data_IF_377265398589
#
_entry.id   IF_377265398589
#
_cell.length_a   1.000
_cell.length_b   1.000
_cell.length_c   1.000
_cell.angle_alpha   90.00
_cell.angle_beta   90.00
_cell.angle_gamma   90.00
#
_symmetry.space_group_name_H-M   'P 1'
#
loop_
_entity.id
_entity.type
_entity.pdbx_description
1 polymer ?
#
# COMPACT_ATOMS: atom_id res chain seq x y z
N UNK A 1 -19.44 11.33 -7.71
CA UNK A 1 -19.21 10.05 -7.08
C UNK A 1 -19.01 9.37 -8.85
N UNK A 2 -18.01 8.43 -8.88
CA UNK A 2 -17.78 7.91 -9.95
C UNK A 2 -18.95 6.39 -10.16
N UNK A 3 -18.62 5.63 -8.94
CA UNK A 3 -19.27 4.89 -8.55
C UNK A 3 -18.61 3.89 -8.75
N UNK A 4 -17.37 3.47 -9.08
CA UNK A 4 -16.28 2.36 -9.45
C UNK A 4 -16.18 2.59 -10.91
N UNK A 5 -16.47 3.84 -11.41
CA UNK A 5 -15.58 4.17 -12.97
C UNK A 5 -14.79 4.92 -12.86
N UNK A 6 -13.45 5.28 -13.58
CA UNK A 6 -12.60 5.91 -13.46
C UNK A 6 -13.34 7.19 -14.10
N UNK A 7 -12.86 8.30 -13.95
CA UNK A 7 -13.36 9.80 -14.34
C UNK A 7 -13.03 10.04 -15.76
N UNK A 8 -11.30 9.37 -15.76
CA UNK A 8 -11.15 9.31 -17.14
C UNK A 8 -11.18 8.13 -18.24
N UNK A 9 -12.16 8.53 -18.34
CA UNK A 9 -12.58 7.50 -19.70
C UNK A 9 -11.10 6.19 -20.46
N UNK A 10 -10.06 7.21 -20.75
CA UNK A 10 -9.41 7.08 -21.22
C UNK A 10 -8.37 5.62 -20.58
N UNK A 11 -8.13 6.31 -19.21
CA UNK A 11 -7.12 5.61 -18.03
C UNK A 11 -8.76 3.98 -17.48
N UNK A 12 -9.33 3.80 -17.83
CA UNK A 12 -10.36 2.33 -17.69
C UNK A 12 -9.56 1.39 -18.61
N UNK A 13 -9.22 1.79 -19.90
CA UNK A 13 -8.43 0.75 -20.58
C UNK A 13 -7.05 0.22 -20.36
N UNK A 14 -6.85 0.81 -19.15
CA UNK A 14 -5.44 0.32 -18.48
C UNK A 14 -5.86 -1.62 -17.63
N UNK A 15 -4.94 -2.40 -18.19
CA UNK A 15 -4.47 -3.46 -18.26
C UNK A 15 -4.51 -3.81 -16.37
N UNK A 16 -5.26 -4.29 -15.18
CA UNK A 16 -4.69 -4.91 -13.85
C UNK A 16 -4.98 -6.34 -14.13
N UNK A 17 -3.97 -6.68 -13.38
CA UNK A 17 -4.23 -8.00 -12.82
C UNK A 17 -4.88 -8.19 -12.30
N UNK A 18 -5.25 -9.79 -11.93
CA UNK A 18 -6.45 -10.91 -11.14
C UNK A 18 -5.46 -11.38 -10.06
N UNK A 19 -4.39 -11.13 -10.04
CA UNK A 19 -3.56 -11.96 -8.74
C UNK A 19 -4.33 -11.68 -7.47
N UNK A 20 -5.02 -12.49 -7.08
CA UNK A 20 -5.80 -12.80 -6.19
C UNK A 20 -4.81 -13.18 -5.06
N UNK A 21 -3.73 -13.66 -5.46
CA UNK A 21 -2.82 -13.94 -4.02
C UNK A 21 -2.16 -12.50 -3.55
N UNK A 22 -1.55 -12.13 -4.45
CA UNK A 22 -1.03 -11.01 -4.09
C UNK A 22 -1.98 -10.13 -3.38
N UNK A 23 -3.11 -9.08 -4.14
CA UNK A 23 -4.25 -9.32 -3.39
C UNK A 23 -4.31 -9.23 -1.63
N UNK A 24 -4.64 -11.01 -1.44
CA UNK A 24 -4.61 -10.99 -0.22
C UNK A 24 -3.37 -11.00 0.94
N UNK A 25 -1.75 -10.81 -0.24
CA UNK A 25 -0.67 -10.58 0.91
C UNK A 25 -1.28 -9.09 1.11
N UNK A 26 -1.54 -8.43 0.05
CA UNK A 26 -1.96 -7.07 0.22
C UNK A 26 -2.45 -6.30 1.92
N UNK A 27 -3.73 -7.20 1.35
CA UNK A 27 -4.92 -7.26 2.22
C UNK A 27 -5.07 -7.54 4.03
N UNK A 28 -3.59 -8.45 4.13
CA UNK A 28 -3.41 -9.07 5.15
C UNK A 28 -2.02 -8.35 5.76
N UNK A 29 -1.18 -7.66 4.80
CA UNK A 29 -0.10 -7.10 5.41
C UNK A 29 1.17 -7.92 5.05
N UNK A 30 1.09 -8.59 4.33
CA UNK A 30 1.93 -9.76 4.17
C UNK A 30 3.18 -9.16 2.41
N UNK A 31 3.12 -7.89 2.50
CA UNK A 31 3.86 -7.47 0.94
C UNK A 31 5.53 -7.64 0.85
N UNK A 32 6.17 -7.54 2.69
CA UNK A 32 7.07 -7.22 2.57
C UNK A 32 8.06 -6.05 2.43
N UNK A 33 7.33 -5.25 2.34
CA UNK A 33 7.19 -3.87 2.41
C UNK A 33 6.65 -3.09 4.01
N UNK A 34 7.44 -3.27 4.76
CA UNK A 34 6.94 -2.51 6.47
C UNK A 34 6.09 -1.65 6.45
N UNK A 35 5.86 -0.66 5.87
CA UNK A 35 4.99 0.70 6.24
C UNK A 35 4.10 0.13 5.79
N UNK A 36 4.20 -0.44 4.14
CA UNK A 36 2.69 -1.08 3.61
C UNK A 36 1.66 -2.15 4.45
N UNK A 37 2.89 -3.03 5.34
CA UNK A 37 2.11 -4.21 6.05
C UNK A 37 1.77 -3.41 7.21
N UNK A 38 2.72 -2.42 7.76
CA UNK A 38 2.17 -1.84 9.43
C UNK A 38 0.61 -1.18 9.09
N UNK A 39 0.50 -0.33 7.73
CA UNK A 39 -0.81 0.31 7.46
C UNK A 39 -1.85 -0.78 7.38
N UNK A 40 -1.69 -2.06 6.66
CA UNK A 40 -2.73 -2.45 6.61
C UNK A 40 -3.14 -3.46 7.42
N UNK A 41 -2.10 -3.65 8.27
CA UNK A 41 -2.46 -4.23 9.70
C UNK A 41 -3.20 -3.45 10.81
N UNK A 42 -2.59 -2.31 10.66
CA UNK A 42 -3.71 -0.69 11.43
C UNK A 42 -5.54 -0.80 11.01
N UNK A 43 -5.45 -1.08 9.59
CA UNK A 43 -6.95 -1.06 9.26
C UNK A 43 -7.63 -2.04 9.29
N UNK A 44 -7.12 -3.35 9.80
CA UNK A 44 -7.90 -5.10 10.14
C UNK A 44 -7.75 -4.64 12.12
N UNK A 45 -6.81 -4.09 12.53
CA UNK A 45 -6.68 -3.88 14.28
C UNK A 45 -7.96 -2.99 14.64
N UNK A 46 -7.94 -1.80 14.23
CA UNK A 46 -8.23 -0.76 14.70
C UNK A 46 -9.82 0.02 13.52
N UNK A 47 -9.59 -0.28 12.23
CA UNK A 47 -10.43 0.38 11.55
C UNK A 47 -10.04 1.39 10.96
N UNK A 48 -8.77 2.06 11.33
CA UNK A 48 -8.53 3.01 10.72
C UNK A 48 -6.93 2.99 10.50
N UNK A 49 -6.60 4.76 9.43
CA UNK A 49 -5.24 4.49 8.90
C UNK A 49 -4.75 5.95 8.67
N UNK A 50 -3.85 6.84 8.78
CA UNK A 50 -3.47 7.57 8.77
C UNK A 50 -3.96 7.93 7.26
N UNK A 51 -3.67 9.23 6.94
CA UNK A 51 -4.07 9.41 5.58
C UNK A 51 -2.81 9.14 4.54
N UNK A 52 -1.79 9.69 5.11
CA UNK A 52 -0.61 9.32 3.98
C UNK A 52 -0.27 7.90 4.35
N UNK A 53 -0.64 6.77 4.96
CA UNK A 53 -0.50 5.66 4.98
C UNK A 53 -1.35 5.03 3.62
N UNK A 54 -2.70 5.61 3.93
CA UNK A 54 -3.68 5.62 2.56
C UNK A 54 -3.62 5.38 1.55
N UNK A 55 -2.78 6.64 1.23
CA UNK A 55 -1.90 6.82 0.25
C UNK A 55 -0.77 6.05 -0.75
N UNK A 56 -0.04 5.53 0.20
CA UNK A 56 1.18 4.60 0.11
C UNK A 56 0.41 3.46 -0.10
N UNK A 57 -0.59 2.98 0.49
CA UNK A 57 -0.99 1.59 0.37
C UNK A 57 -1.87 1.32 -0.88
N UNK A 58 -2.46 2.44 -1.24
CA UNK A 58 -3.68 2.57 -2.52
C UNK A 58 -2.54 2.44 -3.39
N UNK A 59 -1.37 3.38 -3.78
CA UNK A 59 -0.38 3.06 -4.88
C UNK A 59 -0.03 2.07 -4.85
N UNK A 60 0.19 1.05 -3.66
CA UNK A 60 0.94 -0.01 -3.76
C UNK A 60 0.36 -0.93 -4.26
N UNK A 61 -0.95 -0.74 -4.04
CA UNK A 61 -1.77 -2.00 -4.90
C UNK A 61 -2.08 -1.66 -6.32
N UNK A 62 -2.06 -0.49 -6.57
CA UNK A 62 -2.65 -0.08 -8.10
C UNK A 62 -1.54 0.16 -8.71
N UNK A 63 -0.01 0.50 -8.60
CA UNK A 63 1.16 0.93 -9.59
C UNK A 63 1.96 -0.25 -9.47
N UNK A 64 2.50 -0.53 -8.38
CA UNK A 64 3.33 -2.29 -7.66
C UNK A 64 2.63 -3.02 -8.47
N UNK A 65 1.73 -3.93 -7.63
CA UNK A 65 0.68 -5.02 -8.04
C UNK A 65 0.31 -4.93 -9.38
N UNK A 66 -0.28 -3.37 -9.48
CA UNK A 66 -1.21 -3.78 -10.76
C UNK A 66 -2.26 -4.27 -10.72
N UNK A 67 -3.21 -3.89 -9.40
CA UNK A 67 -4.02 -4.78 -9.18
C UNK A 67 -5.45 -3.89 -9.26
N UNK A 68 -6.60 -4.12 -10.01
CA UNK A 68 -7.73 -2.86 -10.05
C UNK A 68 -7.94 -2.50 -8.31
N UNK A 69 -8.03 -0.87 -8.35
CA UNK A 69 -8.07 -0.05 -7.69
C UNK A 69 -9.30 -0.72 -7.12
N UNK A 70 -10.53 -0.44 -7.49
CA UNK A 70 -12.26 -0.78 -6.75
C UNK A 70 -11.83 -2.31 -5.80
N UNK A 71 -10.83 -2.89 -6.21
CA UNK A 71 -10.50 -4.15 -5.23
C UNK A 71 -10.27 -3.83 -3.81
N UNK A 72 -9.30 -2.25 -4.27
CA UNK A 72 -8.88 -1.62 -2.74
C UNK A 72 -9.54 -1.14 -1.83
N UNK A 73 -10.44 -0.33 -3.01
CA UNK A 73 -11.72 0.74 -2.41
C UNK A 73 -12.67 0.05 -1.69
N UNK A 74 -13.11 -1.57 -2.12
CA UNK A 74 -13.94 -2.27 -1.72
C UNK A 74 -13.93 -2.64 -0.12
N UNK A 75 -12.07 -2.69 -0.24
CA UNK A 75 -11.56 -3.41 1.05
C UNK A 75 -11.33 -2.11 2.16
N UNK A 76 -11.08 -1.09 1.77
CA UNK A 76 -11.19 -0.13 2.38
C UNK A 76 -12.76 0.22 3.49
N UNK A 77 -13.34 0.17 2.25
CA UNK A 77 -14.79 0.66 2.52
C UNK A 77 -15.63 0.18 3.71
N UNK A 78 -15.00 -1.43 3.68
CA UNK A 78 -15.65 -2.55 4.26
C UNK A 78 -14.82 -2.83 5.73
N UNK A 79 -13.76 -1.75 5.41
CA UNK A 79 -13.04 -2.02 7.03
C UNK A 79 -12.77 -0.25 7.55
N UNK A 80 -12.84 0.82 6.69
CA UNK A 80 -12.93 1.66 7.45
C UNK A 80 -13.77 2.04 8.51
N UNK A 81 -13.85 2.62 9.71
CA UNK A 81 -14.48 3.48 10.80
C UNK A 81 -15.39 4.33 9.95
N UNK A 82 -14.46 4.99 9.74
CA UNK A 82 -14.33 6.46 8.76
C UNK A 82 -14.78 6.59 7.46
N UNK A 83 -15.44 5.00 6.89
CA UNK A 83 -15.28 5.18 5.42
C UNK A 83 -16.46 5.83 4.51
N UNK A 84 -16.23 7.13 3.84
CA UNK A 84 -17.04 7.87 2.84
C UNK A 84 -16.78 7.50 1.37
N UNK A 85 -18.07 6.93 1.05
CA UNK A 85 -17.61 6.37 -0.59
C UNK A 85 -16.68 7.55 -1.76
N UNK A 86 -17.66 8.49 -1.49
CA UNK A 86 -16.97 9.77 -2.41
C UNK A 86 -15.66 9.93 -1.82
N UNK A 87 -15.11 10.28 -0.79
CA UNK A 87 -13.88 10.64 -0.21
C UNK A 87 -12.82 9.56 -0.85
N UNK A 88 -13.29 8.11 -0.37
CA UNK A 88 -12.44 6.88 -0.63
C UNK A 88 -12.30 6.66 -2.00
N UNK A 89 -13.30 6.96 -3.13
CA UNK A 89 -13.63 6.54 -4.29
C UNK A 89 -12.47 7.50 -5.10
N UNK A 90 -12.46 8.56 -4.55
CA UNK A 90 -11.75 9.98 -5.58
C UNK A 90 -10.05 9.84 -4.51
N UNK A 91 -9.77 9.42 -3.55
CA UNK A 91 -9.02 9.01 -2.84
C UNK A 91 -8.34 7.57 -3.97
N UNK A 92 -8.63 6.76 -3.88
CA UNK A 92 -7.77 5.48 -4.89
C UNK A 92 -8.02 5.84 -6.34
N UNK A 93 -8.85 6.55 -6.65
CA UNK A 93 -8.55 7.38 -8.61
C UNK A 93 -7.19 8.41 -8.50
N UNK A 94 -7.26 8.66 -7.34
CA UNK A 94 -6.05 9.57 -7.57
C UNK A 94 -4.67 8.80 -7.15
N UNK A 95 -4.67 7.42 -6.46
CA UNK A 95 -3.37 7.12 -6.47
C UNK A 95 -3.51 6.21 -7.25
N UNK A 96 -4.65 6.05 -8.47
CA UNK A 96 -4.39 4.94 -9.34
C UNK A 96 -4.17 5.60 -10.88
N UNK A 97 -4.12 7.27 -10.71
CA UNK A 97 -3.96 7.85 -11.74
C UNK A 97 -5.01 7.97 -12.43
N UNK A 98 -6.50 7.56 -11.98
CA UNK A 98 -7.59 7.27 -13.15
C UNK A 98 -8.54 8.49 -12.85
N UNK A 99 -8.69 9.71 -11.73
CA UNK A 99 -8.83 10.66 -10.87
C UNK A 99 -8.72 11.91 -11.79
N UNK A 100 -9.78 12.83 -11.42
CA UNK A 100 -9.49 14.14 -12.16
C UNK A 100 -8.19 14.88 -12.08
N UNK A 101 -8.02 14.80 -10.29
CA UNK A 101 -6.48 15.51 -9.82
C UNK A 101 -5.31 14.04 -9.82
N UNK A 102 -5.77 13.28 -10.39
CA UNK A 102 -5.21 12.24 -10.50
C UNK A 102 -3.09 12.37 -10.72
N UNK A 103 -2.42 12.18 -10.29
CA UNK A 103 -0.96 12.49 -10.32
C UNK A 103 -0.63 11.74 -11.68
N UNK A 104 0.89 12.01 -12.02
CA UNK A 104 1.02 11.41 -13.65
C UNK A 104 1.29 9.95 -13.32
N UNK A 105 1.03 9.37 -13.97
CA UNK A 105 1.22 8.01 -14.07
C UNK A 105 2.29 7.25 -13.56
N UNK A 106 3.25 7.77 -14.20
CA UNK A 106 4.91 7.58 -14.09
C UNK A 106 5.71 8.12 -12.21
N UNK A 107 4.47 8.85 -11.56
CA UNK A 107 4.92 9.38 -10.08
C UNK A 107 4.61 8.37 -9.34
N UNK A 108 5.12 7.68 -8.40
CA UNK A 108 4.83 6.51 -8.16
C UNK A 108 5.64 7.00 -6.68
N UNK A 109 5.12 6.78 -5.53
CA UNK A 109 5.55 6.54 -4.23
C UNK A 109 6.37 5.53 -4.08
N UNK A 110 8.00 5.56 -3.40
CA UNK A 110 8.79 4.25 -3.19
C UNK A 110 7.92 4.27 -1.69
N UNK A 111 7.69 3.01 -1.51
CA UNK A 111 7.32 2.42 -0.41
C UNK A 111 8.28 3.14 0.55
N UNK A 112 9.07 2.10 0.08
CA UNK A 112 10.53 2.54 1.42
C UNK A 112 11.22 3.93 2.19
N UNK A 113 11.30 4.69 1.16
CA UNK A 113 11.33 6.17 1.32
C UNK A 113 10.70 6.92 1.73
N UNK A 114 9.26 6.23 1.65
CA UNK A 114 7.35 7.47 2.31
C UNK A 114 8.46 6.15 3.88
N UNK A 115 7.84 4.79 4.37
CA UNK A 115 8.42 4.79 5.29
C UNK A 115 9.57 5.22 6.32
N UNK A 116 10.42 5.60 5.89
CA UNK A 116 11.91 6.27 6.36
C UNK A 116 11.29 7.95 7.02
N UNK A 117 10.50 8.05 5.84
CA UNK A 117 10.32 9.81 6.38
C UNK A 117 9.00 9.83 7.00
N UNK A 118 7.76 8.54 7.16
CA UNK A 118 6.57 9.05 7.88
C UNK A 118 6.66 8.29 9.58
N UNK A 119 8.09 7.34 9.63
CA UNK A 119 8.70 6.66 10.46
C UNK A 119 9.75 6.29 10.90
N UNK A 120 10.40 7.45 10.80
CA UNK A 120 11.84 7.10 10.95
C UNK A 120 12.83 6.00 11.73
N UNK A 121 11.78 6.42 13.09
CA UNK A 121 12.67 5.32 13.82
C UNK A 121 11.71 3.95 14.39
N UNK A 122 10.63 3.47 13.44
CA UNK A 122 10.14 2.47 13.12
C UNK A 122 9.40 2.03 13.87
N UNK A 123 8.82 3.34 15.02
CA UNK A 123 7.75 2.57 15.63
C UNK A 123 6.95 2.36 15.71
N UNK A 124 6.26 3.08 14.38
CA UNK A 124 4.52 2.43 14.13
C UNK A 124 4.84 0.98 13.39
N UNK A 125 6.42 1.05 12.56
CA UNK A 125 6.12 -0.67 12.15
C UNK A 125 5.93 -1.50 13.23
N UNK A 126 7.44 -0.98 14.57
CA UNK A 126 7.45 -2.45 15.69
C UNK A 126 5.88 -2.48 16.28
N UNK A 127 4.71 -1.93 16.28
CA UNK A 127 3.75 -1.69 16.41
C UNK A 127 3.02 -2.64 16.30
N UNK A 128 2.39 -2.80 14.69
CA UNK A 128 2.24 -3.27 13.78
C UNK A 128 2.74 -5.13 13.36
N UNK A 129 4.13 -4.72 13.05
CA UNK A 129 4.57 -5.75 12.32
C UNK A 129 5.54 -6.38 13.63
N UNK A 130 5.19 -6.73 14.55
CA UNK A 130 5.59 -7.77 15.65
C UNK A 130 7.21 -8.56 14.97
N UNK A 131 7.35 -8.96 14.04
CA UNK A 131 8.14 -9.63 13.52
C UNK A 131 9.63 -9.01 13.38
N UNK A 132 9.22 -7.72 13.28
CA UNK A 132 10.49 -6.57 13.39
C UNK A 132 10.69 -5.90 14.10
N UNK A 133 10.44 -6.11 15.03
CA UNK A 133 10.48 -5.37 16.48
C UNK A 133 11.94 -5.86 17.16
N UNK A 134 12.61 -6.59 17.19
CA UNK A 134 14.38 -6.83 17.03
C UNK A 134 14.90 -5.51 16.03
N UNK A 135 14.49 -5.02 14.82
CA UNK A 135 15.08 -4.44 14.19
C UNK A 135 15.39 -3.19 14.56
N UNK A 136 16.74 -2.77 13.97
CA UNK A 136 16.79 -1.02 14.35
C UNK A 136 16.33 -0.71 13.75
N UNK A 137 16.20 1.05 13.92
CA UNK A 137 15.48 2.02 12.59
C UNK A 137 16.39 2.15 11.62
N UNK A 138 17.27 1.61 11.26
CA UNK A 138 18.19 1.19 10.06
C UNK A 138 17.47 0.03 9.33
N UNK A 139 17.58 -0.92 9.65
CA UNK A 139 17.43 -2.36 9.26
C UNK A 139 15.93 -2.55 9.40
N UNK A 140 15.04 -1.68 9.89
CA UNK A 140 13.48 -2.12 9.93
C UNK A 140 12.87 -1.16 8.78
N UNK A 141 13.08 -0.89 7.72
CA UNK A 141 12.41 -0.04 7.07
C UNK A 141 12.76 -1.36 5.48
N UNK A 142 13.82 -2.07 5.35
CA UNK A 142 14.63 -2.98 4.38
C UNK A 142 14.82 -4.66 5.23
N UNK A 143 14.27 -5.19 5.51
CA UNK A 143 14.62 -6.25 6.65
C UNK A 143 15.69 -7.38 5.10
N UNK A 144 14.83 -7.21 4.01
CA UNK A 144 15.41 -8.42 3.61
C UNK A 144 16.70 -7.99 3.14
N UNK A 145 17.07 -6.42 2.99
CA UNK A 145 18.56 -6.13 2.30
C UNK A 145 19.92 -6.64 3.19
N UNK A 146 19.48 -6.68 4.89
CA UNK A 146 20.32 -7.11 5.80
C UNK A 146 20.49 -8.34 6.18
N UNK A 147 20.14 -9.30 4.75
CA UNK A 147 20.54 -10.82 4.90
C UNK A 147 20.15 -11.14 6.31
N UNK A 148 21.30 -11.95 7.15
CA UNK A 148 21.30 -13.03 8.18
C UNK A 148 20.56 -11.74 9.44
N UNK A 149 20.11 -10.86 9.22
CA UNK A 149 19.57 -9.84 10.50
C UNK A 149 18.12 -10.08 9.74
N UNK A 150 17.40 -10.42 8.73
CA UNK A 150 15.92 -10.72 8.09
C UNK A 150 15.69 -11.26 9.12
N UNK A 151 14.53 -11.42 9.72
CA UNK A 151 13.56 -12.03 10.48
C UNK A 151 13.15 -13.08 9.38
N UNK A 152 13.04 -14.38 9.90
CA UNK A 152 12.51 -15.46 9.16
C UNK A 152 10.65 -15.51 8.77
N UNK A 153 9.95 -14.94 9.83
CA UNK A 153 8.87 -15.06 10.15
C UNK A 153 8.16 -14.08 8.75
N UNK A 154 9.15 -12.82 8.59
CA UNK A 154 8.80 -11.70 7.64
C UNK A 154 9.24 -12.20 6.40
N UNK A 155 8.02 -11.65 5.41
CA UNK A 155 8.33 -12.17 3.64
C UNK A 155 9.16 -11.02 3.15
N UNK A 156 9.88 -11.57 2.06
CA UNK A 156 10.38 -11.04 1.17
C UNK A 156 9.99 -10.22 0.45
N UNK A 157 10.30 -8.91 0.17
CA UNK A 157 9.07 -8.10 -0.66
C UNK A 157 8.88 -8.48 -1.99
N UNK A 158 7.42 -8.78 -1.85
CA UNK A 158 7.01 -9.35 -3.06
C UNK A 158 7.26 -8.68 -4.38
N UNK A 159 7.19 -7.36 -4.74
CA UNK A 159 7.99 -6.96 -6.04
C UNK A 159 9.12 -6.56 -5.61
N UNK A 160 9.54 -5.86 -7.11
CA UNK A 160 10.71 -5.00 -7.21
C UNK A 160 10.12 -3.69 -7.68
N UNK A 161 10.04 -2.62 -6.46
CA UNK A 161 9.26 -1.10 -7.09
C UNK A 161 10.15 -0.61 -8.01
N UNK A 162 11.03 -0.42 -8.03
CA UNK A 162 12.33 -0.07 -9.57
C UNK A 162 11.69 -0.89 -10.77
N UNK A 163 11.53 -2.06 -10.69
CA UNK A 163 11.09 -2.76 -12.00
C UNK A 163 9.73 -2.53 -12.21
N UNK A 164 8.46 -2.21 -10.71
CA UNK A 164 7.43 -1.72 -10.87
C UNK A 164 6.75 -0.45 -11.71
N UNK A 165 7.91 0.49 -11.47
CA UNK A 165 8.02 1.79 -12.03
C UNK A 165 7.95 2.09 -13.59
N UNK A 166 8.79 0.69 -14.04
CA UNK A 166 9.23 0.92 -15.69
C UNK A 166 8.15 0.35 -16.12
#
# INVERSE_FOLDING_TARGET
>A
VSMGRAFKVQTEAVRWSHDEAAFDAWREGRTGFPIVDAGMRQLLAEGWMHNRLRMITAMFLSKDLLIDWRWGERHFMRHLIDGDLASNNGGWQWSASTGTDAQPYFRVFNPTTQGKRFDPEGAFIRRFVPELEALDARRIHEPAAHGLFAPEEYPRPMVDHAAARD
#
